data_IF_694618600029
#
_entry.id   IF_694618600029
#
_cell.length_a   1.000
_cell.length_b   1.000
_cell.length_c   1.000
_cell.angle_alpha   90.00
_cell.angle_beta   90.00
_cell.angle_gamma   90.00
#
_symmetry.space_group_name_H-M   'P 1'
#
loop_
_entity.id
_entity.type
_entity.pdbx_description
1 polymer ?
#
# COMPACT_ATOMS: atom_id res chain seq x y z
N UNK A 1 -8.16 10.17 6.04
CA UNK A 1 -7.73 9.10 6.25
C UNK A 1 -6.42 8.71 6.86
N UNK A 2 -4.95 9.08 6.03
CA UNK A 2 -3.99 8.89 6.76
C UNK A 2 -3.67 9.40 8.08
N UNK A 3 -4.36 10.36 8.68
CA UNK A 3 -4.54 10.71 10.35
C UNK A 3 -5.37 9.55 11.28
N UNK A 4 -6.02 8.88 11.01
CA UNK A 4 -6.82 7.72 11.38
C UNK A 4 -5.78 6.69 11.97
N UNK A 5 -4.83 6.18 10.95
CA UNK A 5 -3.74 4.99 11.18
C UNK A 5 -2.64 5.52 11.70
N UNK A 6 -2.78 6.58 12.48
CA UNK A 6 -1.05 7.34 13.08
C UNK A 6 -0.95 6.05 14.37
N UNK A 7 -1.67 6.06 15.38
CA UNK A 7 -1.82 5.41 16.52
C UNK A 7 -1.35 3.78 15.70
N UNK A 8 -1.64 3.18 15.00
CA UNK A 8 -1.18 2.00 14.25
C UNK A 8 -0.12 2.20 13.74
N UNK A 9 0.38 3.14 13.49
CA UNK A 9 1.80 3.49 12.87
C UNK A 9 2.48 3.37 13.70
N UNK A 10 3.11 3.69 14.95
CA UNK A 10 3.91 4.00 15.57
C UNK A 10 4.40 2.42 16.38
N UNK A 11 3.87 1.61 16.18
CA UNK A 11 4.58 0.18 16.11
C UNK A 11 5.54 -0.38 14.97
N UNK A 12 6.56 -0.76 15.19
CA UNK A 12 7.71 -1.46 14.22
C UNK A 12 7.20 -2.30 13.62
N UNK A 13 6.64 -3.33 14.52
CA UNK A 13 5.87 -4.76 13.74
C UNK A 13 4.55 -4.64 12.97
N UNK A 14 4.15 -3.04 12.66
CA UNK A 14 2.38 -2.91 12.15
C UNK A 14 3.29 -2.53 10.31
N UNK A 15 2.70 -2.84 9.26
CA UNK A 15 2.92 -2.58 8.11
C UNK A 15 1.85 -1.45 7.90
N UNK A 16 2.01 -0.96 6.64
CA UNK A 16 1.13 0.11 5.86
C UNK A 16 1.71 0.12 4.65
N UNK A 17 0.93 0.07 3.76
CA UNK A 17 0.66 0.29 2.29
C UNK A 17 -0.76 1.13 1.52
N UNK A 18 -0.45 2.47 1.66
CA UNK A 18 -1.83 2.97 1.56
C UNK A 18 -1.26 3.82 -0.04
N UNK A 19 -2.17 3.79 -0.76
CA UNK A 19 -2.06 4.57 -1.97
C UNK A 19 -2.99 5.53 -2.51
N UNK A 20 -2.53 6.41 -3.30
CA UNK A 20 -3.41 7.22 -4.28
C UNK A 20 -4.51 6.70 -4.64
N UNK A 21 -5.18 5.77 -4.72
CA UNK A 21 -6.44 5.04 -5.28
C UNK A 21 -7.74 5.40 -4.64
N UNK A 22 -8.69 5.29 -5.36
CA UNK A 22 -9.96 5.12 -5.42
C UNK A 22 -10.34 3.35 -5.97
N UNK A 23 -10.09 2.42 -5.10
CA UNK A 23 -10.32 0.97 -5.45
C UNK A 23 -10.72 0.18 -3.95
N UNK A 24 -11.46 -1.12 -4.26
CA UNK A 24 -11.41 -1.79 -3.36
C UNK A 24 -10.74 -3.49 -3.62
N UNK A 25 -10.57 -4.18 -2.81
CA UNK A 25 -10.49 -5.47 -2.68
C UNK A 25 -8.59 -5.85 -3.57
N UNK A 26 -8.21 -4.74 -3.16
CA UNK A 26 -6.39 -4.74 -4.21
C UNK A 26 -5.67 -6.18 -3.98
N UNK A 27 -5.92 -6.32 -3.16
CA UNK A 27 -5.06 -7.71 -2.17
C UNK A 27 -5.68 -8.97 -3.43
N UNK A 28 -6.88 -9.11 -3.53
CA UNK A 28 -7.71 -10.55 -4.38
C UNK A 28 -7.34 -10.58 -5.97
N UNK A 29 -6.90 -9.28 -6.46
CA UNK A 29 -6.69 -9.09 -7.86
C UNK A 29 -5.12 -9.44 -8.51
N UNK A 30 -4.52 -10.29 -9.06
CA UNK A 30 -3.36 -10.69 -9.49
C UNK A 30 -2.86 -9.40 -10.19
N UNK A 31 -3.30 -8.24 -11.31
CA UNK A 31 -3.19 -7.31 -11.40
C UNK A 31 -3.01 -6.60 -10.50
N UNK A 32 -3.73 -5.44 -9.29
CA UNK A 32 -3.34 -5.06 -8.41
C UNK A 32 -2.30 -5.45 -7.42
N UNK A 33 -2.38 -6.93 -6.88
CA UNK A 33 -1.50 -7.27 -5.95
C UNK A 33 -0.02 -7.47 -6.42
N UNK A 34 0.15 -8.14 -7.30
CA UNK A 34 1.63 -8.13 -8.46
C UNK A 34 1.59 -6.93 -8.89
N UNK A 35 0.85 -5.50 -9.63
CA UNK A 35 1.27 -5.15 -10.32
C UNK A 35 0.81 -3.77 -10.08
N UNK A 36 0.25 -2.87 -10.45
CA UNK A 36 -0.10 -1.27 -10.08
C UNK A 36 -1.56 -1.54 -9.15
N UNK A 37 -1.11 -0.49 -8.65
CA UNK A 37 -0.08 1.01 -8.13
C UNK A 37 0.82 0.06 -7.64
N UNK A 38 1.80 0.85 -7.51
CA UNK A 38 3.56 0.84 -6.80
C UNK A 38 3.41 2.22 -6.22
N UNK A 39 3.85 2.08 -4.78
CA UNK A 39 4.85 3.42 -4.38
C UNK A 39 6.28 2.96 -3.91
N UNK A 40 6.79 4.22 -4.15
CA UNK A 40 8.13 3.93 -4.42
C UNK A 40 8.45 2.92 -5.42
N UNK A 41 8.41 1.99 -6.78
CA UNK A 41 8.77 1.44 -7.61
C UNK A 41 8.17 0.26 -6.57
N UNK A 42 7.69 -0.05 -5.06
CA UNK A 42 7.47 -1.50 -4.51
C UNK A 42 5.75 -1.37 -5.08
N UNK A 43 5.47 -2.86 -5.41
CA UNK A 43 4.33 -3.32 -5.68
C UNK A 43 3.49 -4.04 -4.01
N UNK A 44 2.40 -3.99 -4.07
CA UNK A 44 1.62 -4.47 -3.09
C UNK A 44 2.20 -5.71 -1.92
N UNK A 45 2.52 -6.74 -3.13
CA UNK A 45 2.62 -8.24 -2.48
C UNK A 45 3.98 -7.97 -2.09
N UNK A 46 4.96 -7.68 -3.04
CA UNK A 46 6.71 -6.92 -2.48
C UNK A 46 6.61 -6.21 -1.21
N UNK A 47 5.79 -5.37 -1.06
CA UNK A 47 5.29 -4.30 0.16
C UNK A 47 5.11 -5.64 1.53
N UNK A 48 3.96 -5.97 1.16
CA UNK A 48 3.73 -7.17 2.10
C UNK A 48 4.16 -7.80 2.57
N UNK A 49 5.12 -8.70 1.60
CA UNK A 49 5.95 -9.46 1.91
C UNK A 49 7.13 -9.50 2.72
N UNK A 50 7.84 -8.18 2.08
CA UNK A 50 9.27 -7.58 3.33
C UNK A 50 8.51 -7.31 4.71
N UNK A 51 7.37 -6.59 4.80
CA UNK A 51 7.28 -6.42 6.33
C UNK A 51 6.46 -7.98 6.95
N UNK A 52 6.23 -8.70 6.73
CA UNK A 52 5.63 -10.33 6.75
C UNK A 52 6.36 -11.15 7.54
N UNK A 53 7.66 -11.22 6.56
CA UNK A 53 9.38 -11.66 6.56
C UNK A 53 10.41 -11.12 7.34
N UNK A 54 10.13 -9.78 7.87
CA UNK A 54 10.82 -8.91 8.72
C UNK A 54 11.75 -8.53 8.23
N UNK A 55 11.88 -8.64 6.41
CA UNK A 55 13.18 -8.01 5.66
C UNK A 55 13.46 -6.86 5.85
N UNK A 56 11.93 -5.65 5.63
CA UNK A 56 12.10 -4.03 6.05
C UNK A 56 11.12 -3.81 6.83
N UNK A 57 11.04 -2.86 7.60
CA UNK A 57 10.17 -1.85 7.91
C UNK A 57 9.10 -1.40 6.45
N UNK A 58 7.74 -1.73 7.07
CA UNK A 58 7.52 -0.83 5.56
C UNK A 58 5.93 0.12 5.89
N UNK A 59 5.94 1.31 5.82
CA UNK A 59 5.04 2.60 6.19
C UNK A 59 5.31 3.29 4.45
N UNK A 60 4.80 3.07 4.02
CA UNK A 60 4.52 3.54 2.24
C UNK A 60 2.69 3.87 2.15
N UNK A 61 3.20 5.23 2.39
CA UNK A 61 2.19 6.03 2.17
C UNK A 61 2.10 6.92 1.13
N UNK A 62 1.49 6.87 0.06
CA UNK A 62 1.26 7.83 -1.19
C UNK A 62 0.83 8.99 -1.27
N UNK A 63 1.44 9.83 -2.04
CA UNK A 63 0.78 11.50 -1.68
C UNK A 63 -0.86 11.46 -1.61
N UNK A 64 -1.62 12.41 -1.03
CA UNK A 64 -2.80 12.81 -1.31
C UNK A 64 -3.38 12.80 -2.35
N UNK A 65 -4.54 11.64 -2.25
CA UNK A 65 -5.45 11.59 -3.33
C UNK A 65 -6.32 12.89 -4.06
N UNK A 66 -6.05 12.78 -5.96
CA UNK A 66 -5.92 12.09 -6.53
C UNK A 66 -4.67 12.59 -7.49
N UNK A 67 -3.46 11.61 -6.75
CA UNK A 67 -2.01 11.80 -7.65
C UNK A 67 -1.64 10.64 -8.42
N UNK A 68 -2.24 9.19 -7.82
CA UNK A 68 -1.26 8.29 -8.58
C UNK A 68 -2.10 7.61 -9.53
N UNK A 69 -1.63 7.88 -11.06
CA UNK A 69 -2.20 7.70 -12.21
C UNK A 69 -2.19 6.18 -12.86
N UNK A 70 -1.64 5.57 -11.72
CA UNK A 70 -1.53 3.91 -12.27
C UNK A 70 -2.78 3.06 -11.45
N UNK A 71 -3.37 3.94 -10.86
CA UNK A 71 -4.75 3.31 -10.16
C UNK A 71 -5.44 2.42 -11.31
N UNK A 72 -6.00 1.20 -11.25
CA UNK A 72 -6.90 0.53 -11.22
C UNK A 72 -8.18 1.14 -10.60
N UNK A 73 -9.21 1.47 -12.07
CA UNK A 73 -10.27 1.07 -11.48
C UNK A 73 -11.07 0.25 -10.99
N UNK A 74 -11.44 -0.16 -10.15
CA UNK A 74 -12.07 -1.51 -9.55
C UNK A 74 -12.47 -1.23 -8.03
N UNK A 75 -13.75 -0.84 -7.99
CA UNK A 75 -15.10 -0.30 -7.13
C UNK A 75 -15.71 -2.10 -7.25
#
# INVERSE_FOLDING_TARGET
>A
MVASVRGFSGSKSNGLFINSCFAHCQSELPATWNGTPTIQNKRIAKSVGDWYFGRAEVKAIDCPYPCDNTCRNII
#
